data_IF_754044546004
#
_entry.id   IF_754044546004
#
_cell.length_a   1.000
_cell.length_b   1.000
_cell.length_c   1.000
_cell.angle_alpha   90.00
_cell.angle_beta   90.00
_cell.angle_gamma   90.00
#
_symmetry.space_group_name_H-M   'P 1'
#
loop_
_entity.id
_entity.type
_entity.pdbx_description
1 polymer ?
#
# COMPACT_ATOMS: atom_id res chain seq x y z
N UNK A 1 -12.24 -6.58 20.71
CA UNK A 1 -10.82 -5.85 21.67
C UNK A 1 -10.84 -4.63 21.61
N UNK A 2 -12.06 -3.31 21.67
CA UNK A 2 -11.61 -2.10 21.96
C UNK A 2 -10.92 -2.07 23.41
N UNK A 3 -10.62 -1.28 23.20
CA UNK A 3 -10.08 -0.93 24.89
C UNK A 3 -8.21 -1.53 24.89
N UNK A 4 -7.77 -2.56 24.69
CA UNK A 4 -6.23 -2.93 24.36
C UNK A 4 -5.39 -2.18 24.09
N UNK A 5 -5.58 -0.87 22.97
CA UNK A 5 -4.68 -0.55 22.55
C UNK A 5 -5.16 0.86 22.38
N UNK A 6 -4.56 2.29 22.30
CA UNK A 6 -5.10 3.42 22.24
C UNK A 6 -5.78 3.82 20.65
N UNK A 7 -6.48 4.65 20.12
CA UNK A 7 -7.01 5.45 19.35
C UNK A 7 -6.27 5.66 18.61
N UNK A 8 -5.55 6.37 19.08
CA UNK A 8 -4.56 7.17 18.31
C UNK A 8 -2.60 7.00 18.90
N UNK A 9 -2.08 6.84 17.99
CA UNK A 9 -0.48 6.76 18.41
C UNK A 9 0.63 7.07 17.32
N UNK A 10 0.93 7.83 17.61
CA UNK A 10 2.26 8.05 16.44
C UNK A 10 3.23 8.81 17.67
N UNK A 11 4.34 7.47 17.19
CA UNK A 11 5.79 7.71 18.04
C UNK A 11 6.56 9.21 17.81
N UNK A 12 7.29 9.53 18.96
CA UNK A 12 7.95 10.84 18.60
C UNK A 12 8.60 10.62 17.00
N UNK A 13 8.77 12.08 16.52
CA UNK A 13 9.30 11.92 15.27
C UNK A 13 10.92 11.66 14.71
N UNK A 14 11.57 11.91 16.03
CA UNK A 14 12.91 11.84 15.89
C UNK A 14 13.28 10.18 16.39
N UNK A 15 12.18 9.35 16.86
CA UNK A 15 12.25 8.05 17.53
C UNK A 15 11.39 7.01 15.94
N UNK A 16 10.56 7.90 15.54
CA UNK A 16 9.78 7.30 14.43
C UNK A 16 10.43 6.31 13.02
N UNK A 17 11.72 7.15 12.52
CA UNK A 17 12.70 6.64 12.01
C UNK A 17 13.69 6.16 12.70
N UNK A 18 13.18 4.38 12.26
CA UNK A 18 14.59 3.55 12.71
C UNK A 18 15.54 4.65 10.96
N UNK A 19 17.14 4.67 11.35
CA UNK A 19 18.24 5.21 11.03
C UNK A 19 17.99 5.03 9.41
N UNK A 20 17.29 3.49 8.51
CA UNK A 20 17.27 3.41 7.30
C UNK A 20 15.74 3.50 6.62
N UNK A 21 15.37 4.06 7.70
CA UNK A 21 13.79 4.17 7.34
C UNK A 21 14.04 5.44 6.05
N UNK A 22 13.60 5.69 4.75
CA UNK A 22 13.53 6.20 3.92
C UNK A 22 14.81 6.23 2.78
N UNK A 23 15.57 4.90 3.27
CA UNK A 23 16.62 4.60 2.22
C UNK A 23 16.07 3.17 1.20
N UNK A 24 15.33 3.91 0.35
CA UNK A 24 15.00 3.55 -0.72
C UNK A 24 16.37 3.07 -1.83
N UNK A 25 16.74 4.02 -2.13
CA UNK A 25 18.14 3.58 -3.25
C UNK A 25 19.05 1.72 -2.54
N UNK A 26 19.14 1.71 -1.14
CA UNK A 26 19.55 0.74 -0.76
C UNK A 26 18.58 -0.51 -0.52
N UNK A 27 17.36 -0.30 -0.19
CA UNK A 27 16.57 -1.14 0.03
C UNK A 27 16.42 -2.30 -1.48
N UNK A 28 16.76 -0.96 -2.65
CA UNK A 28 16.33 -1.87 -4.11
C UNK A 28 18.01 -2.16 -4.47
N UNK A 29 19.07 -1.80 -3.89
CA UNK A 29 19.98 -2.64 -4.44
C UNK A 29 20.40 -4.14 -3.47
N UNK A 30 19.89 -3.69 -2.31
CA UNK A 30 19.92 -5.04 -1.22
C UNK A 30 19.01 -5.85 -1.94
N UNK A 31 17.63 -5.68 -2.44
CA UNK A 31 17.02 -6.45 -3.42
C UNK A 31 17.99 -7.15 -4.32
N UNK A 32 18.59 -7.04 -5.10
CA UNK A 32 18.83 -6.76 -6.37
C UNK A 32 20.02 -8.01 -6.21
N UNK A 33 20.69 -7.61 -5.30
CA UNK A 33 22.29 -8.37 -5.06
C UNK A 33 22.55 -9.47 -3.73
N UNK A 34 21.21 -9.51 -2.98
CA UNK A 34 21.35 -10.16 -1.67
C UNK A 34 20.33 -11.24 -1.53
N UNK A 35 20.44 -12.16 -1.03
CA UNK A 35 19.30 -13.66 -1.37
C UNK A 35 18.36 -13.42 -0.34
N UNK A 36 17.40 -12.51 -1.23
CA UNK A 36 15.84 -12.06 -0.25
C UNK A 36 14.71 -13.23 -0.50
N UNK A 37 14.97 -14.33 -0.43
CA UNK A 37 14.05 -15.34 -0.64
C UNK A 37 12.49 -14.81 0.41
N UNK A 38 13.37 -14.46 1.95
CA UNK A 38 11.53 -13.93 2.71
C UNK A 38 11.07 -12.56 1.88
N UNK A 39 11.60 -11.68 1.60
CA UNK A 39 11.11 -10.96 1.15
C UNK A 39 10.53 -11.00 -0.10
N UNK A 40 10.68 -11.91 -1.25
CA UNK A 40 10.16 -11.95 -2.68
C UNK A 40 9.23 -13.00 -2.48
N UNK A 41 9.17 -13.28 -1.24
CA UNK A 41 7.71 -14.36 -0.81
C UNK A 41 6.50 -13.34 0.04
N UNK A 42 6.93 -12.50 0.42
CA UNK A 42 6.41 -11.39 0.87
C UNK A 42 6.06 -10.29 -0.33
N UNK A 43 6.54 -10.07 -1.15
CA UNK A 43 6.25 -8.97 -2.15
C UNK A 43 5.52 -10.00 -3.17
N UNK A 44 5.55 -11.48 -3.63
CA UNK A 44 4.70 -11.92 -4.13
C UNK A 44 3.29 -12.02 -3.72
N UNK A 45 3.61 -12.02 -2.54
CA UNK A 45 2.19 -12.28 -1.64
C UNK A 45 0.93 -10.87 -2.02
N UNK A 46 2.15 -9.91 -2.22
CA UNK A 46 1.53 -8.51 -2.29
C UNK A 46 1.04 -7.78 -3.86
N UNK A 47 1.70 -8.64 -4.82
CA UNK A 47 1.67 -8.05 -5.96
C UNK A 47 1.54 -8.89 -7.17
N UNK A 48 1.57 -9.74 -6.85
CA UNK A 48 1.45 -11.08 -7.94
C UNK A 48 0.01 -11.26 -8.49
N UNK A 49 -0.97 -10.86 -7.16
CA UNK A 49 -2.10 -10.42 -7.94
C UNK A 49 -3.23 -9.42 -8.94
N UNK A 50 -2.20 -8.43 -8.89
CA UNK A 50 -2.20 -7.62 -9.53
C UNK A 50 -2.12 -7.99 -11.21
N UNK A 51 -1.45 -8.48 -11.68
CA UNK A 51 -1.46 -9.24 -12.74
C UNK A 51 -2.50 -9.97 -13.44
N UNK A 52 -3.65 -10.33 -12.68
CA UNK A 52 -5.26 -10.41 -12.85
C UNK A 52 -6.27 -9.61 -13.00
N UNK A 53 -5.34 -8.63 -13.30
CA UNK A 53 -6.13 -7.19 -13.46
C UNK A 53 -5.38 -6.18 -14.21
N UNK A 54 -4.36 -6.83 -14.99
CA UNK A 54 -3.76 -5.72 -15.81
C UNK A 54 -3.46 -6.42 -17.73
N UNK A 55 -3.77 -5.85 -18.66
CA UNK A 55 -3.81 -6.41 -19.58
C UNK A 55 -2.43 -6.01 -20.69
N UNK A 56 -2.74 -6.54 -21.05
CA UNK A 56 -0.62 -6.39 -21.74
C UNK A 56 -0.56 -5.26 -23.07
N UNK A 57 -1.82 -4.42 -22.62
CA UNK A 57 -1.84 -3.53 -23.29
C UNK A 57 -2.59 -1.78 -23.01
N UNK A 58 -2.66 -2.24 -21.77
CA UNK A 58 -2.47 -1.36 -20.35
C UNK A 58 -1.48 -0.38 -20.31
N UNK A 59 -2.14 0.96 -20.65
CA UNK A 59 -0.95 2.34 -20.05
C UNK A 59 -0.89 1.97 -18.13
N UNK A 60 0.53 1.34 -17.55
CA UNK A 60 -0.15 1.58 -15.91
C UNK A 60 1.14 2.46 -15.28
N UNK A 61 0.35 3.20 -14.28
CA UNK A 61 0.91 3.81 -13.24
C UNK A 61 1.03 3.27 -11.93
N UNK A 62 2.60 3.60 -11.78
CA UNK A 62 2.89 3.05 -9.90
C UNK A 62 2.77 4.49 -9.36
N UNK A 63 2.07 5.02 -8.20
CA UNK A 63 2.24 5.96 -7.45
C UNK A 63 2.86 5.81 -6.21
N UNK A 64 3.75 6.73 -6.07
CA UNK A 64 4.62 6.44 -5.11
C UNK A 64 5.44 4.65 -4.95
N UNK A 65 6.60 4.63 -5.97
CA UNK A 65 7.05 3.42 -6.13
C UNK A 65 8.49 3.18 -5.13
N UNK A 66 8.51 3.96 -4.25
CA UNK A 66 9.54 3.85 -3.58
C UNK A 66 11.01 3.16 -4.27
N UNK A 67 11.42 2.19 -3.46
CA UNK A 67 12.17 0.97 -4.18
C UNK A 67 12.23 0.40 -5.43
N UNK A 68 11.11 1.08 -6.82
CA UNK A 68 10.25 0.56 -8.04
C UNK A 68 10.87 -1.14 -7.42
N UNK A 69 10.26 -1.52 -6.32
CA UNK A 69 9.99 -3.52 -6.05
C UNK A 69 8.92 -3.76 -7.40
N UNK A 70 8.07 -3.05 -7.46
CA UNK A 70 6.89 -3.50 -8.44
C UNK A 70 7.18 -4.14 -9.66
N UNK A 71 8.04 -3.69 -10.33
CA UNK A 71 8.45 -4.22 -11.40
C UNK A 71 9.20 -5.62 -11.43
N UNK A 72 9.32 -6.16 -10.55
CA UNK A 72 9.84 -7.41 -10.62
C UNK A 72 8.88 -8.63 -10.17
N UNK A 73 7.43 -7.82 -9.99
CA UNK A 73 6.65 -9.16 -9.77
C UNK A 73 5.07 -8.72 -10.62
N UNK A 74 5.12 -7.51 -11.06
CA UNK A 74 4.06 -6.85 -12.28
C UNK A 74 4.25 -7.08 -13.59
N UNK A 75 3.56 -7.67 -14.22
CA UNK A 75 4.07 -8.11 -15.58
C UNK A 75 2.95 -7.15 -17.06
N UNK A 76 3.66 -5.46 -16.98
CA UNK A 76 2.72 -4.96 -17.65
C UNK A 76 3.95 -4.09 -18.53
N UNK A 77 3.27 -4.27 -19.95
CA UNK A 77 4.31 -3.87 -20.99
C UNK A 77 4.74 -2.23 -21.16
N UNK A 78 3.93 -1.21 -20.26
CA UNK A 78 4.08 -0.11 -20.48
C UNK A 78 3.95 0.60 -18.64
N UNK A 79 4.62 -0.31 -17.97
CA UNK A 79 4.49 -0.10 -16.52
C UNK A 79 5.56 1.92 -16.34
N UNK A 80 4.79 2.57 -15.74
CA UNK A 80 5.60 3.72 -15.16
C UNK A 80 5.50 4.11 -14.00
N UNK A 81 6.61 3.93 -13.42
CA UNK A 81 6.88 4.02 -11.87
C UNK A 81 7.06 5.36 -11.80
N UNK A 82 6.38 6.10 -10.92
CA UNK A 82 6.61 7.51 -10.88
C UNK A 82 6.62 7.51 -8.97
N UNK A 83 7.00 8.68 -8.61
CA UNK A 83 7.40 9.21 -6.82
C UNK A 83 7.31 10.14 -6.83
N UNK A 84 7.02 11.19 -5.83
CA UNK A 84 7.31 12.86 -5.28
C UNK A 84 8.65 12.96 -5.48
N UNK A 85 9.45 12.07 -5.48
CA UNK A 85 11.47 12.21 -5.19
C UNK A 85 11.54 11.32 -6.27
N UNK A 86 12.40 12.14 -6.87
CA UNK A 86 13.48 11.42 -8.63
C UNK A 86 14.28 10.48 -7.52
N UNK A 87 13.93 9.15 -8.22
CA UNK A 87 15.23 8.41 -7.96
C UNK A 87 15.14 7.75 -9.29
N UNK A 88 16.62 6.88 -9.74
CA UNK A 88 16.96 6.75 -11.37
C UNK A 88 16.62 5.88 -11.53
N UNK A 89 14.95 5.08 -10.80
CA UNK A 89 13.95 4.16 -11.67
C UNK A 89 12.83 4.58 -11.84
N UNK A 90 12.22 6.02 -11.34
CA UNK A 90 11.21 6.62 -12.12
C UNK A 90 11.63 7.06 -13.37
N UNK A 91 10.18 7.08 -13.71
CA UNK A 91 10.12 7.78 -15.07
C UNK A 91 9.52 8.99 -14.93
N UNK A 92 9.03 9.59 -13.71
CA UNK A 92 8.67 10.96 -13.46
C UNK A 92 8.55 11.01 -12.04
N UNK A 93 8.82 12.29 -11.10
CA UNK A 93 8.19 12.72 -10.38
C UNK A 93 6.91 13.18 -10.34
N UNK A 94 6.07 12.71 -9.61
CA UNK A 94 4.46 12.96 -9.89
C UNK A 94 3.90 12.87 -7.71
N UNK A 95 3.40 13.99 -8.01
CA UNK A 95 2.97 13.86 -6.58
C UNK A 95 1.33 13.37 -7.25
N UNK A 96 1.13 12.78 -6.19
CA UNK A 96 -0.17 11.85 -6.18
C UNK A 96 -1.80 12.80 -5.57
N UNK A 97 -1.87 13.83 -4.78
CA UNK A 97 -2.71 15.11 -4.97
C UNK A 97 -2.59 15.75 -6.34
N UNK A 98 -1.51 15.92 -7.41
CA UNK A 98 -1.44 16.51 -8.01
C UNK A 98 -1.09 16.24 -9.53
N UNK A 99 -1.94 14.96 -9.84
CA UNK A 99 -1.74 14.35 -11.14
C UNK A 99 -1.76 14.64 -12.47
N UNK A 100 -0.39 14.83 -13.11
CA UNK A 100 -0.03 15.19 -14.42
C UNK A 100 -0.69 14.69 -15.70
N UNK A 101 -1.59 13.67 -14.85
CA UNK A 101 -2.34 12.94 -16.58
C UNK A 101 -3.41 13.52 -16.96
N UNK A 102 -3.86 14.01 -18.37
CA UNK A 102 -4.77 13.95 -18.91
C UNK A 102 -6.11 13.17 -18.38
N UNK A 103 -7.16 13.40 -18.62
CA UNK A 103 -8.76 13.13 -18.33
C UNK A 103 -8.67 11.52 -19.29
N UNK A 104 -9.08 10.30 -18.30
CA UNK A 104 -8.72 9.03 -19.20
C UNK A 104 -8.29 8.57 -19.89
N UNK A 105 -7.21 8.89 -19.70
CA UNK A 105 -5.79 8.48 -20.15
C UNK A 105 -5.09 7.45 -19.61
N UNK A 106 -5.45 6.90 -18.86
CA UNK A 106 -4.72 5.83 -17.64
C UNK A 106 -5.36 4.54 -17.61
N UNK A 107 -4.76 3.12 -17.89
CA UNK A 107 -6.01 2.08 -18.32
C UNK A 107 -5.40 1.72 -16.35
N UNK A 108 -4.59 1.53 -16.06
CA UNK A 108 -4.32 0.94 -14.34
C UNK A 108 -3.17 2.05 -13.50
N UNK A 109 -3.97 2.28 -12.49
CA UNK A 109 -3.23 3.18 -11.48
C UNK A 109 -2.84 1.75 -10.25
N UNK A 110 -1.59 1.85 -10.41
CA UNK A 110 -0.87 0.73 -8.84
C UNK A 110 -0.53 1.93 -7.68
N UNK A 111 -1.08 1.82 -6.56
CA UNK A 111 -0.47 2.43 -5.60
C UNK A 111 -0.51 1.36 -3.73
N UNK A 112 1.22 0.86 -3.43
CA UNK A 112 1.70 0.00 -3.19
C UNK A 112 1.92 0.71 -1.65
N UNK A 113 1.53 0.74 -0.31
CA UNK A 113 1.95 1.43 1.31
C UNK A 113 1.71 3.11 0.66
N UNK A 114 1.57 3.61 0.20
CA UNK A 114 1.44 5.04 -0.47
C UNK A 114 0.22 5.97 0.19
N UNK A 115 -1.18 5.30 0.04
CA UNK A 115 -2.38 5.77 0.61
C UNK A 115 -2.40 6.29 1.90
N UNK A 116 -1.71 5.53 2.68
CA UNK A 116 -1.66 6.36 4.28
C UNK A 116 -0.72 7.30 4.53
N UNK A 117 0.10 7.41 3.71
CA UNK A 117 0.85 8.91 3.81
C UNK A 117 0.02 10.04 3.24
N UNK A 118 -0.93 9.86 2.56
CA UNK A 118 -1.62 10.83 1.84
C UNK A 118 -2.13 11.81 3.06
N UNK A 119 -2.00 13.26 2.84
CA UNK A 119 -2.64 13.95 3.62
C UNK A 119 -4.54 14.27 3.07
N UNK A 120 -4.78 14.18 2.20
CA UNK A 120 -6.09 14.41 1.49
C UNK A 120 -6.32 13.32 0.65
N UNK A 121 -6.45 11.91 1.49
CA UNK A 121 -6.78 10.70 0.60
C UNK A 121 -8.00 10.95 -0.76
N UNK A 122 -9.10 11.69 0.01
CA UNK A 122 -10.46 11.60 -1.13
C UNK A 122 -9.97 12.70 -2.53
N UNK A 123 -8.86 13.87 -1.72
CA UNK A 123 -8.56 14.57 -3.05
C UNK A 123 -7.93 13.66 -4.16
N UNK A 124 -6.76 12.77 -3.39
CA UNK A 124 -6.31 11.93 -4.24
C UNK A 124 -7.22 10.52 -5.34
N UNK A 125 -8.61 9.96 -4.77
CA UNK A 125 -9.21 9.59 -5.28
C UNK A 125 -10.01 10.25 -6.37
N UNK A 126 -9.96 11.54 -6.50
CA UNK A 126 -11.14 12.67 -7.20
C UNK A 126 -10.54 12.98 -8.54
N UNK A 127 -8.77 12.93 -8.08
CA UNK A 127 -8.05 12.63 -9.21
C UNK A 127 -7.96 11.38 -9.89
N UNK A 128 -7.72 10.51 -9.05
CA UNK A 128 -7.46 8.97 -10.00
C UNK A 128 -8.94 8.74 -10.50
N UNK A 129 -9.92 9.10 -10.38
CA UNK A 129 -11.67 8.77 -11.24
C UNK A 129 -10.92 9.59 -12.35
N UNK A 130 -10.53 10.77 -12.64
CA UNK A 130 -10.42 12.11 -13.34
C UNK A 130 -9.98 11.22 -14.52
N UNK A 131 -8.62 10.71 -14.24
CA UNK A 131 -7.04 10.50 -15.31
C UNK A 131 -7.29 8.85 -15.60
N UNK A 132 -8.56 7.97 -14.98
CA UNK A 132 -8.92 6.70 -15.46
C UNK A 132 -10.16 6.97 -16.44
N UNK A 133 -9.67 5.65 -17.64
CA UNK A 133 -10.43 5.67 -18.53
C UNK A 133 -11.62 4.74 -17.85
N UNK A 134 -12.71 4.78 -18.65
CA UNK A 134 -13.96 4.11 -18.44
C UNK A 134 -13.55 2.79 -18.14
N UNK A 135 -13.51 1.54 -17.31
CA UNK A 135 -13.22 0.51 -16.84
C UNK A 135 -11.56 0.37 -16.55
N UNK A 136 -10.94 1.68 -16.56
CA UNK A 136 -9.72 1.32 -16.28
C UNK A 136 -10.03 1.18 -14.21
N UNK A 137 -8.41 0.80 -13.92
CA UNK A 137 -8.53 0.14 -12.36
C UNK A 137 -7.36 1.19 -11.72
N UNK A 138 -7.86 1.13 -10.25
CA UNK A 138 -7.10 1.38 -9.04
C UNK A 138 -6.47 -0.05 -8.32
N UNK A 139 -5.50 -0.74 -8.54
CA UNK A 139 -4.89 -1.70 -7.94
C UNK A 139 -4.19 -0.94 -6.20
N UNK A 140 -4.46 -1.45 -5.19
CA UNK A 140 -3.84 -0.76 -4.01
C UNK A 140 -3.36 -2.10 -3.27
N UNK A 141 -2.64 -1.80 -2.18
CA UNK A 141 -1.68 -2.60 -1.24
C UNK A 141 -1.26 -1.41 -0.16
N UNK A 142 -2.37 -1.96 0.87
CA UNK A 142 -2.32 -1.13 1.91
C UNK A 142 -2.32 -1.66 2.83
N UNK A 143 -1.36 -1.20 4.46
CA UNK A 143 -1.66 -2.02 5.83
C UNK A 143 -3.18 -1.74 6.19
N UNK A 144 -3.21 -2.94 6.44
CA UNK A 144 -4.50 -3.22 7.51
C UNK A 144 -4.25 -3.07 8.89
N UNK A 145 -5.05 -1.90 9.29
CA UNK A 145 -4.70 -2.07 11.10
C UNK A 145 -5.66 -2.82 11.92
N UNK A 146 -5.00 -4.16 11.77
CA UNK A 146 -5.88 -5.43 12.56
C UNK A 146 -4.37 -5.02 14.05
N UNK A 147 -5.17 -6.31 14.51
CA UNK A 147 -4.24 -5.81 16.54
C UNK A 147 -2.96 -6.36 16.08
N UNK A 148 -2.41 -7.22 15.48
CA UNK A 148 -1.22 -7.51 15.03
C UNK A 148 -0.35 -6.56 14.53
N UNK A 149 -0.96 -6.20 13.42
CA UNK A 149 -0.65 -4.61 13.10
C UNK A 149 0.17 -3.55 13.99
N UNK A 150 -1.26 -3.32 14.42
CA UNK A 150 -1.41 -2.35 15.59
C UNK A 150 -0.03 -2.19 16.80
N UNK A 151 -0.24 -3.71 17.07
CA UNK A 151 1.24 -4.39 17.95
C UNK A 151 2.05 -3.50 17.46
N UNK A 152 2.54 -4.58 16.10
CA UNK A 152 4.04 -4.30 15.32
C UNK A 152 4.16 -3.29 15.51
N UNK A 153 3.37 -1.81 14.99
CA UNK A 153 3.74 -0.65 14.61
C UNK A 153 4.29 -0.12 16.21
N UNK A 154 3.70 -0.27 17.39
CA UNK A 154 3.93 0.25 18.39
C UNK A 154 5.01 -0.71 19.14
N UNK A 155 5.47 -1.54 18.71
CA UNK A 155 7.00 -1.62 19.46
C UNK A 155 8.14 -1.60 18.19
N UNK A 156 7.54 -1.40 16.82
CA UNK A 156 8.69 -0.93 15.85
C UNK A 156 9.23 0.89 16.03
N UNK A 157 7.98 1.20 16.42
CA UNK A 157 7.95 2.96 16.67
C UNK A 157 8.74 3.53 14.99
N UNK A 158 7.86 2.67 14.14
CA UNK A 158 8.04 3.13 12.61
C UNK A 158 7.19 4.36 12.15
N UNK A 159 5.70 3.78 11.89
CA UNK A 159 4.92 4.98 12.12
C UNK A 159 4.10 4.79 13.11
N UNK A 160 2.59 5.76 13.17
CA UNK A 160 1.46 5.61 13.88
C UNK A 160 0.29 4.72 13.29
N UNK A 161 -0.89 5.53 14.32
CA UNK A 161 -2.18 5.53 13.50
C UNK A 161 -3.19 6.70 14.36
N UNK A 162 -4.15 6.80 13.41
CA UNK A 162 -5.29 7.29 14.14
C UNK A 162 -6.51 7.11 13.73
N UNK A 163 -7.39 6.62 14.78
CA UNK A 163 -8.46 6.06 14.25
C UNK A 163 -9.90 7.44 14.47
N UNK A 164 -8.97 9.06 14.92
CA UNK A 164 -10.11 10.10 15.44
C UNK A 164 -9.94 11.16 14.22
N UNK A 165 -9.38 10.61 13.26
CA UNK A 165 -9.59 11.69 11.92
C UNK A 165 -10.38 10.77 11.28
N UNK A 166 -11.32 11.65 10.28
CA UNK A 166 -12.00 11.52 9.15
C UNK A 166 -11.28 11.35 7.44
N UNK A 167 -11.15 10.18 6.87
CA UNK A 167 -10.43 9.87 5.80
C UNK A 167 -11.30 10.38 4.80
N UNK A 168 -12.42 11.26 5.12
CA UNK A 168 -13.30 11.77 3.97
C UNK A 168 -13.36 12.99 3.69
N UNK A 169 -12.95 13.92 4.90
CA UNK A 169 -13.13 15.63 5.19
C UNK A 169 -11.84 16.03 4.43
N UNK A 170 -12.51 16.51 3.09
CA UNK A 170 -11.12 16.98 2.64
C UNK A 170 -10.19 18.74 2.91
N UNK A 171 -11.04 18.81 3.71
CA UNK A 171 -10.43 20.07 4.78
C UNK A 171 -9.42 19.57 6.48
N UNK A 172 -9.67 18.63 6.83
CA UNK A 172 -8.89 18.49 7.47
C UNK A 172 -7.74 17.57 7.21
N UNK A 173 -6.41 17.42 7.09
CA UNK A 173 -5.63 16.60 6.64
C UNK A 173 -5.21 15.19 7.31
N UNK A 174 -5.74 13.93 6.98
CA UNK A 174 -5.38 12.59 7.79
C UNK A 174 -4.22 12.44 8.34
N UNK A 175 -2.96 13.16 8.03
CA UNK A 175 -1.44 13.10 7.73
C UNK A 175 -0.81 14.59 7.65
N UNK A 176 0.35 14.86 8.13
CA UNK A 176 1.32 15.66 8.33
C UNK A 176 1.74 15.73 6.86
N UNK A 177 0.85 17.34 6.47
CA UNK A 177 0.97 17.47 4.76
C UNK A 177 2.99 17.87 4.39
N UNK A 178 2.86 18.02 5.25
CA UNK A 178 4.91 18.70 5.08
C UNK A 178 5.75 17.59 5.91
N UNK A 179 5.21 16.36 6.05
CA UNK A 179 6.35 15.54 5.86
C UNK A 179 5.44 14.50 5.14
N UNK A 180 6.63 13.71 3.52
CA UNK A 180 5.82 12.69 2.99
C UNK A 180 6.24 11.35 3.62
N UNK A 181 6.65 11.52 4.69
CA UNK A 181 6.98 10.15 5.46
C UNK A 181 5.92 9.39 6.80
N UNK A 182 5.14 10.92 6.75
CA UNK A 182 4.12 10.86 7.94
C UNK A 182 3.42 9.78 7.11
N UNK A 183 2.82 8.70 8.28
CA UNK A 183 2.03 7.33 7.91
C UNK A 183 0.92 7.36 8.84
N UNK A 184 -0.19 7.59 8.70
CA UNK A 184 -1.41 6.98 9.16
C UNK A 184 -2.32 5.90 9.04
N UNK A 185 -1.74 4.38 9.33
CA UNK A 185 -2.00 3.23 8.76
C UNK A 185 -3.24 2.93 9.06
N UNK A 186 -4.11 3.49 9.64
CA UNK A 186 -5.79 3.72 9.66
C UNK A 186 -6.81 3.92 8.55
N UNK A 187 -5.51 4.65 7.91
CA UNK A 187 -6.69 5.72 6.69
C UNK A 187 -7.17 4.48 5.47
N UNK A 188 -6.16 3.31 5.30
CA UNK A 188 -7.25 2.09 4.33
C UNK A 188 -8.14 1.80 5.02
N UNK A 189 -8.40 1.53 6.04
CA UNK A 189 -9.60 1.09 7.43
C UNK A 189 -10.64 2.36 7.11
N UNK A 190 -10.35 3.28 7.68
CA UNK A 190 -11.43 4.38 7.83
C UNK A 190 -12.01 4.42 6.20
N UNK A 191 -10.78 4.45 5.53
CA UNK A 191 -11.47 5.14 3.98
C UNK A 191 -11.96 3.67 3.14
N UNK A 192 -11.83 2.79 3.05
CA UNK A 192 -12.07 1.16 2.16
C UNK A 192 -12.99 0.62 3.25
N UNK A 193 -12.95 0.50 4.31
CA UNK A 193 -13.49 -0.14 5.62
C UNK A 193 -14.98 -0.33 5.39
N UNK A 194 -15.57 0.77 4.99
CA UNK A 194 -17.24 1.06 4.90
C UNK A 194 -17.36 1.24 3.37
N UNK A 195 -17.69 -0.15 2.93
CA UNK A 195 -17.42 0.07 1.52
C UNK A 195 -19.26 0.86 0.85
N UNK A 196 -19.98 0.88 1.77
CA UNK A 196 -21.15 1.48 1.55
C UNK A 196 -20.75 3.32 1.54
N UNK A 197 -20.20 3.97 2.20
CA UNK A 197 -19.49 5.29 2.49
C UNK A 197 -19.11 5.68 1.51
N UNK A 198 -18.04 4.87 1.15
CA UNK A 198 -17.15 4.49 0.29
C UNK A 198 -17.80 5.02 -1.56
N UNK A 199 -19.33 4.23 -1.83
CA UNK A 199 -19.93 3.89 -2.53
C UNK A 199 -20.99 5.41 -2.72
N UNK A 200 -20.97 6.02 -2.07
CA UNK A 200 -21.79 7.08 -1.71
C UNK A 200 -20.65 8.07 -2.24
N UNK A 201 -19.68 8.24 -1.74
CA UNK A 201 -18.83 9.61 -1.61
C UNK A 201 -17.89 9.43 -3.34
N UNK A 202 -17.92 8.30 -3.63
CA UNK A 202 -16.97 7.95 -5.25
C UNK A 202 -18.34 7.15 -5.91
N UNK A 203 -18.93 7.04 -6.35
CA UNK A 203 -20.12 6.04 -7.21
C UNK A 203 -19.62 5.84 -8.45
N UNK A 204 -18.82 6.36 -9.31
CA UNK A 204 -18.05 6.17 -10.31
C UNK A 204 -16.95 4.60 -10.19
N UNK A 205 -16.77 4.90 -8.67
CA UNK A 205 -16.37 2.93 -8.57
C UNK A 205 -16.68 1.65 -8.10
N UNK A 206 -16.10 0.70 -8.43
CA UNK A 206 -16.88 -0.69 -7.59
C UNK A 206 -15.54 -1.30 -7.09
N UNK A 207 -15.72 -1.92 -5.87
CA UNK A 207 -15.09 -2.84 -5.78
C UNK A 207 -14.79 -4.26 -6.58
N UNK A 208 -13.54 -4.58 -7.74
CA UNK A 208 -13.79 -5.57 -8.34
C UNK A 208 -12.95 -6.90 -7.27
N UNK A 209 -12.01 -6.43 -6.27
CA UNK A 209 -11.53 -7.37 -5.77
C UNK A 209 -11.10 -7.00 -4.42
N UNK A 210 -11.55 -7.73 -3.38
CA UNK A 210 -10.98 -7.15 -2.03
C UNK A 210 -10.30 -8.52 -0.38
N UNK A 211 -9.32 -8.29 -0.26
CA UNK A 211 -8.49 -9.45 0.12
C UNK A 211 -7.46 -9.45 1.18
N UNK A 212 -7.50 -9.66 2.46
CA UNK A 212 -6.70 -9.46 3.86
C UNK A 212 -5.62 -10.50 3.47
N UNK A 213 -4.46 -10.26 3.77
CA UNK A 213 -3.20 -10.98 3.82
C UNK A 213 -1.82 -10.47 4.52
N UNK A 214 -0.97 -11.10 4.68
CA UNK A 214 0.23 -10.88 5.18
C UNK A 214 0.35 -11.01 6.76
N UNK A 215 0.46 -11.77 7.42
CA UNK A 215 0.47 -12.31 8.45
C UNK A 215 1.87 -12.50 9.50
N UNK A 216 2.43 -13.91 9.07
CA UNK A 216 3.91 -14.73 9.21
C UNK A 216 4.50 -13.94 8.27
N UNK A 217 4.65 -13.77 7.27
CA UNK A 217 5.32 -13.34 5.84
C UNK A 217 5.93 -11.90 6.51
N UNK A 218 5.26 -11.46 6.65
CA UNK A 218 6.00 -9.82 7.11
C UNK A 218 6.61 -9.41 7.69
N UNK A 219 6.68 -10.09 9.07
CA UNK A 219 7.85 -9.93 9.77
C UNK A 219 9.01 -10.84 9.49
N UNK A 220 8.49 -11.99 8.78
CA UNK A 220 9.69 -13.24 8.37
C UNK A 220 10.36 -12.48 7.15
N UNK A 221 9.85 -11.30 6.43
CA UNK A 221 10.37 -10.19 5.80
C UNK A 221 11.61 -9.97 5.75
N UNK A 222 11.53 -9.36 6.90
CA UNK A 222 12.50 -8.85 7.67
C UNK A 222 12.15 -7.25 7.17
N UNK A 223 11.40 -6.39 6.59
CA UNK A 223 10.90 -5.27 5.94
C UNK A 223 11.21 -5.00 4.90
N UNK A 224 10.85 -3.67 4.09
CA UNK A 224 10.65 -3.43 2.58
C UNK A 224 11.97 -2.58 3.20
N UNK A 225 11.99 -1.31 3.16
CA UNK A 225 12.67 -0.41 3.51
C UNK A 225 13.26 -0.23 4.45
N UNK A 226 12.55 -0.33 5.90
CA UNK A 226 13.31 -0.49 6.87
C UNK A 226 13.35 -2.26 7.48
N UNK A 227 14.68 -2.23 7.58
CA UNK A 227 15.14 -3.23 7.25
C UNK A 227 15.63 -4.02 8.96
N UNK A 228 15.50 -4.82 9.46
CA UNK A 228 15.69 -6.20 10.78
C UNK A 228 15.88 -7.15 9.23
N UNK A 229 17.73 -7.60 10.04
CA UNK A 229 18.32 -8.77 9.65
C UNK A 229 17.33 -10.41 10.09
N UNK A 230 16.62 -10.77 9.16
CA UNK A 230 16.26 -12.16 9.34
C UNK A 230 17.20 -12.80 8.52
N UNK A 231 17.35 -14.67 9.28
CA UNK A 231 17.59 -15.44 8.84
C UNK A 231 16.91 -16.10 7.00
N UNK A 232 17.47 -16.40 6.53
CA UNK A 232 16.37 -16.74 5.47
C UNK A 232 16.46 -18.27 4.65
N UNK A 233 15.12 -18.00 4.89
CA UNK A 233 14.21 -19.38 4.91
C UNK A 233 13.74 -20.58 4.14
N UNK A 234 14.62 -21.77 4.30
CA UNK A 234 13.93 -22.66 2.99
C UNK A 234 12.41 -22.24 2.20
N UNK A 235 12.53 -22.73 0.91
CA UNK A 235 11.12 -22.16 0.25
C UNK A 235 9.87 -23.07 0.66
N UNK A 236 9.74 -24.42 1.55
CA UNK A 236 8.98 -25.14 1.87
C UNK A 236 8.33 -24.30 3.11
N UNK A 237 9.10 -23.83 3.92
CA UNK A 237 8.69 -22.88 5.31
C UNK A 237 7.97 -21.75 4.85
N UNK A 238 8.61 -20.94 3.83
CA UNK A 238 7.73 -19.93 3.21
C UNK A 238 6.55 -20.14 2.54
N UNK A 239 6.23 -21.52 1.91
CA UNK A 239 5.18 -21.63 1.57
C UNK A 239 3.78 -22.21 2.02
N UNK A 240 4.82 -22.96 3.52
CA UNK A 240 3.93 -23.07 4.84
C UNK A 240 3.36 -22.01 5.44
N UNK A 241 4.24 -20.83 5.56
CA UNK A 241 3.61 -19.83 6.39
C UNK A 241 2.58 -18.97 5.44
N UNK A 242 2.80 -18.71 3.89
CA UNK A 242 1.82 -18.17 3.23
C UNK A 242 0.64 -19.11 3.23
N UNK A 243 0.45 -19.90 3.56
CA UNK A 243 -0.74 -21.02 3.60
C UNK A 243 -1.58 -20.88 5.10
N UNK A 244 -0.58 -20.55 5.98
CA UNK A 244 -0.97 -20.12 7.36
C UNK A 244 -1.42 -18.90 7.17
N UNK A 245 -1.17 -17.53 6.80
CA UNK A 245 -1.31 -16.34 6.63
C UNK A 245 -2.54 -16.33 5.77
N UNK A 246 -3.00 -16.99 4.83
CA UNK A 246 -3.99 -17.01 3.67
C UNK A 246 -5.02 -17.92 4.83
N UNK A 247 -4.87 -18.89 5.50
CA UNK A 247 -6.26 -19.39 6.60
C UNK A 247 -6.52 -18.18 7.72
N UNK A 248 -5.22 -17.77 8.45
CA UNK A 248 -5.63 -16.57 9.72
C UNK A 248 -6.11 -15.79 9.16
N UNK A 249 -5.68 -15.05 7.80
CA UNK A 249 -6.29 -13.56 7.80
C UNK A 249 -7.74 -13.75 7.27
N UNK A 250 -8.21 -14.47 6.37
CA UNK A 250 -9.12 -15.33 6.06
C UNK A 250 -10.74 -15.04 7.16
N UNK A 251 -9.89 -16.10 8.49
CA UNK A 251 -10.66 -16.18 9.41
C UNK A 251 -10.89 -15.39 10.41
N UNK A 252 -10.01 -14.51 10.64
CA UNK A 252 -9.60 -13.26 11.99
C UNK A 252 -8.76 -12.16 10.73
N UNK A 253 -9.40 -11.26 10.13
CA UNK A 253 -9.02 -10.46 9.72
C UNK A 253 -8.47 -9.34 10.59
N UNK A 254 -9.57 -9.05 11.71
CA UNK A 254 -8.99 -8.13 11.95
C UNK A 254 -8.22 -7.96 13.60
N UNK A 255 -7.96 -9.27 13.76
CA UNK A 255 -6.46 -9.45 14.33
C UNK A 255 -5.34 -9.73 13.65
N UNK A 256 -5.15 -10.83 12.37
CA UNK A 256 -3.85 -11.14 11.75
C UNK A 256 -3.95 -10.24 10.67
N UNK A 257 -4.97 -9.91 9.93
CA UNK A 257 -4.36 -9.69 8.91
C UNK A 257 -3.93 -8.24 8.51
N UNK A 258 -2.44 -8.08 8.12
CA UNK A 258 -1.27 -6.58 8.32
C UNK A 258 -1.44 -5.93 6.70
N UNK A 259 -1.80 -6.39 6.12
CA UNK A 259 -1.72 -6.26 4.91
C UNK A 259 -3.49 -6.02 3.72
N UNK A 260 -3.93 -5.47 3.08
CA UNK A 260 -5.31 -5.57 2.62
C UNK A 260 -5.04 -5.29 1.05
N UNK A 261 -5.21 -5.73 0.35
CA UNK A 261 -5.14 -5.63 -1.35
C UNK A 261 -6.62 -5.42 -1.63
N UNK A 262 -6.82 -3.96 -2.90
CA UNK A 262 -8.33 -3.62 -3.23
C UNK A 262 -7.90 -3.67 -4.62
N UNK A 263 -8.82 -4.01 -5.45
CA UNK A 263 -9.44 -3.70 -7.32
C UNK A 263 -10.32 -2.61 -7.28
N UNK A 264 -10.36 -1.47 -7.49
CA UNK A 264 -11.29 -0.57 -7.80
C UNK A 264 -11.20 -0.44 -9.15
N UNK A 265 -12.82 -0.35 -10.03
CA UNK A 265 -13.19 -0.43 -11.20
C UNK A 265 -13.57 0.91 -11.38
N UNK A 266 -12.97 1.62 -12.64
CA UNK A 266 -14.31 2.52 -12.62
C UNK A 266 -14.91 2.41 -13.81
N UNK A 267 -16.56 2.93 -13.33
CA UNK A 267 -17.90 1.98 -14.05
C UNK A 267 -17.49 2.51 -15.34
N UNK A 268 -18.21 1.94 -16.65
CA UNK A 268 -18.51 2.63 -17.81
C UNK A 268 -19.34 3.35 -17.64
N UNK A 269 -18.89 4.64 -18.46
CA UNK A 269 -20.30 5.69 -18.41
C UNK A 269 -21.51 4.98 -19.61
N UNK A 270 -23.03 5.38 -18.52
CA UNK A 270 -24.00 4.34 -19.75
C UNK A 270 -23.70 5.67 -20.72
#
# INVERSE_FOLDING_TARGET
MKGLLPTTFFPPHDQNRMGREGDVARARADFQTASTRNLRALLRQRLEWMNDHIRSDDIVVELGCGAGLTEFFVSASRLMATDVRPYPWTAACVDALHLPFAPASVDVFICVNMIHHLATPTTFLDAIVTCLRPGGRLLIHEPNPSFMMLLALRLMRHEGWSFAVDAFDPLVPANDPSDPWSGNNAISQLLLGDHDRFRRRFPDFRFVFDRYSEFLLFPLSGGVTAKTSVPQLPAMVLRAAAAIDRLLCHLAPSIFAMGRSIALEKRLVA
#
